data_IF_090749346970
#
_entry.id   IF_090749346970
#
_cell.length_a   1.000
_cell.length_b   1.000
_cell.length_c   1.000
_cell.angle_alpha   90.00
_cell.angle_beta   90.00
_cell.angle_gamma   90.00
#
_symmetry.space_group_name_H-M   'P 1'
#
loop_
_entity.id
_entity.type
_entity.pdbx_description
1 polymer ?
#
# COMPACT_ATOMS: atom_id res chain seq x y z
N UNK A 1 -38.94 8.47 -5.00
CA UNK A 1 -38.27 7.15 -4.22
C UNK A 1 -37.98 8.22 -2.93
N UNK A 2 -38.26 7.58 -1.62
CA UNK A 2 -37.77 7.45 -0.81
C UNK A 2 -36.98 7.22 0.01
N UNK A 3 -35.88 8.47 0.08
CA UNK A 3 -34.65 8.10 0.08
C UNK A 3 -34.10 8.07 1.73
N UNK A 4 -35.82 8.13 2.68
CA UNK A 4 -35.71 7.84 4.25
C UNK A 4 -35.86 6.40 4.52
N UNK A 5 -36.31 5.49 3.19
CA UNK A 5 -36.25 4.19 3.05
C UNK A 5 -34.71 3.31 3.34
N UNK A 6 -34.41 2.66 3.97
CA UNK A 6 -33.05 1.89 3.92
C UNK A 6 -33.60 0.36 2.19
N UNK A 7 -34.22 0.58 2.00
CA UNK A 7 -34.86 -0.62 0.68
C UNK A 7 -34.76 0.00 -0.56
N UNK A 8 -35.20 1.37 -0.22
CA UNK A 8 -35.47 2.21 -1.60
C UNK A 8 -33.67 2.91 -2.03
N UNK A 9 -33.29 3.05 -1.26
CA UNK A 9 -31.92 3.81 -1.16
C UNK A 9 -31.15 2.19 -1.64
N UNK A 10 -31.14 1.74 -1.19
CA UNK A 10 -29.81 0.16 -1.41
C UNK A 10 -29.62 0.34 -3.28
N UNK A 11 -30.80 0.68 -3.65
CA UNK A 11 -30.52 0.21 -5.22
C UNK A 11 -30.00 1.52 -5.76
N UNK A 12 -30.26 2.51 -5.27
CA UNK A 12 -29.21 4.11 -5.54
C UNK A 12 -28.34 3.87 -5.03
N UNK A 13 -27.74 3.50 -4.16
CA UNK A 13 -26.20 3.01 -3.55
C UNK A 13 -25.51 2.35 -4.72
N UNK A 14 -26.05 1.38 -5.05
CA UNK A 14 -25.88 0.19 -5.90
C UNK A 14 -25.37 0.90 -7.50
N UNK A 15 -26.09 1.88 -8.00
CA UNK A 15 -26.09 2.19 -8.76
C UNK A 15 -24.91 3.70 -9.11
N UNK A 16 -24.99 4.14 -7.45
CA UNK A 16 -23.99 5.36 -7.43
C UNK A 16 -21.95 4.54 -7.56
N UNK A 17 -21.95 3.18 -6.65
CA UNK A 17 -20.63 2.70 -6.48
C UNK A 17 -20.63 1.85 -8.15
N UNK A 18 -21.60 1.24 -9.05
CA UNK A 18 -21.43 0.94 -10.25
C UNK A 18 -21.02 1.83 -10.94
N UNK A 19 -21.45 3.07 -11.29
CA UNK A 19 -21.32 4.21 -12.24
C UNK A 19 -19.95 4.72 -11.49
N UNK A 20 -19.36 4.60 -10.33
CA UNK A 20 -18.05 5.69 -9.88
C UNK A 20 -16.99 4.57 -10.66
N UNK A 21 -16.81 3.32 -10.42
CA UNK A 21 -15.74 2.27 -10.90
C UNK A 21 -15.01 2.40 -10.09
N UNK A 22 -14.42 3.25 -8.83
CA UNK A 22 -13.46 3.42 -7.39
C UNK A 22 -13.98 3.51 -6.53
N UNK A 23 -13.40 2.82 -5.30
CA UNK A 23 -13.76 3.41 -3.78
C UNK A 23 -14.52 4.72 -3.50
N UNK A 24 -15.80 4.76 -2.88
CA UNK A 24 -16.23 5.91 -2.58
C UNK A 24 -16.48 5.88 -1.07
N UNK A 25 -15.83 7.11 -0.72
CA UNK A 25 -16.07 7.48 0.87
C UNK A 25 -17.74 7.77 1.06
N UNK A 26 -17.86 7.54 2.47
CA UNK A 26 -19.55 7.75 3.11
C UNK A 26 -19.60 9.27 3.10
N UNK A 27 -18.63 10.20 3.06
CA UNK A 27 -18.44 11.79 2.88
C UNK A 27 -18.94 11.98 1.29
N UNK A 28 -18.16 11.56 0.53
CA UNK A 28 -18.71 11.29 -1.17
C UNK A 28 -19.81 10.95 -1.60
N UNK A 29 -20.38 10.08 -0.95
CA UNK A 29 -21.66 9.97 -1.37
C UNK A 29 -22.88 10.89 -0.68
N UNK A 30 -22.59 11.14 0.15
CA UNK A 30 -23.64 12.47 1.20
C UNK A 30 -23.47 13.39 0.16
N UNK A 31 -22.24 14.06 -0.35
CA UNK A 31 -22.36 14.93 -0.74
C UNK A 31 -23.37 15.11 -2.24
N UNK A 32 -23.62 13.58 -2.31
CA UNK A 32 -24.24 13.59 -3.82
C UNK A 32 -26.26 14.04 -3.59
N UNK A 33 -25.71 14.16 -2.25
CA UNK A 33 -27.57 14.31 -2.03
C UNK A 33 -27.71 15.65 -1.99
N UNK A 34 -28.79 16.51 -2.48
CA UNK A 34 -29.04 17.43 -2.11
C UNK A 34 -29.85 17.89 -0.52
N UNK A 35 -29.37 19.09 0.19
CA UNK A 35 -29.65 19.36 1.35
C UNK A 35 -31.17 18.87 2.32
N UNK A 36 -32.27 18.97 1.47
CA UNK A 36 -33.48 18.53 1.55
C UNK A 36 -34.00 16.72 1.49
N UNK A 37 -33.19 16.02 0.85
CA UNK A 37 -32.89 14.90 0.18
C UNK A 37 -31.95 13.80 1.15
N UNK A 38 -30.92 14.35 1.53
CA UNK A 38 -30.01 13.60 2.40
C UNK A 38 -30.72 12.88 3.77
N UNK A 39 -29.96 11.14 3.73
CA UNK A 39 -30.35 10.43 4.36
C UNK A 39 -29.89 10.50 5.55
N UNK A 40 -30.51 9.80 6.98
CA UNK A 40 -29.84 10.09 8.13
C UNK A 40 -28.79 8.96 8.07
N UNK A 41 -27.43 9.06 9.05
CA UNK A 41 -26.01 7.91 9.05
C UNK A 41 -26.52 6.51 9.29
N UNK A 42 -27.48 6.81 9.91
CA UNK A 42 -27.91 4.42 10.84
C UNK A 42 -29.19 4.41 9.38
N UNK A 43 -29.43 4.99 8.64
CA UNK A 43 -30.49 4.44 7.36
C UNK A 43 -29.49 3.93 6.49
N UNK A 44 -28.07 5.40 5.96
CA UNK A 44 -27.41 4.89 4.77
C UNK A 44 -26.36 4.14 5.50
N UNK A 45 -26.48 3.55 6.24
CA UNK A 45 -25.64 2.22 6.99
C UNK A 45 -26.41 0.95 7.15
N UNK A 46 -27.83 0.94 7.13
CA UNK A 46 -29.02 0.24 7.18
C UNK A 46 -28.91 -0.21 5.79
N UNK A 47 -29.05 1.00 4.34
CA UNK A 47 -29.18 0.58 3.42
C UNK A 47 -27.70 -0.17 2.57
N UNK A 48 -26.23 0.44 2.91
CA UNK A 48 -25.26 -0.33 2.60
C UNK A 48 -25.57 -2.09 3.41
N UNK A 49 -25.91 -2.42 4.41
CA UNK A 49 -25.91 -3.24 4.55
C UNK A 49 -26.96 -4.13 4.12
N UNK A 50 -27.86 -3.72 3.73
CA UNK A 50 -28.97 -4.33 2.72
C UNK A 50 -28.73 -4.27 1.08
N UNK A 51 -27.64 -3.80 0.69
CA UNK A 51 -27.02 -3.98 -0.56
C UNK A 51 -26.18 -4.84 -0.63
N UNK A 52 -25.04 -5.49 0.62
CA UNK A 52 -24.54 -6.32 0.83
C UNK A 52 -24.98 -7.59 0.74
N UNK A 53 -25.81 -7.62 1.45
CA UNK A 53 -26.66 -8.90 1.36
C UNK A 53 -27.30 -9.07 0.04
N UNK A 54 -27.70 -8.08 -0.74
CA UNK A 54 -28.27 -8.46 -1.68
C UNK A 54 -27.19 -9.05 -3.01
N UNK A 55 -26.13 -8.60 -2.65
CA UNK A 55 -25.02 -9.45 -3.44
C UNK A 55 -24.65 -10.48 -3.08
N UNK A 56 -25.55 -11.15 -1.96
CA UNK A 56 -25.21 -12.58 -1.90
C UNK A 56 -25.83 -13.48 -3.18
N UNK A 57 -25.04 -14.81 -3.80
CA UNK A 57 -25.33 -15.35 -4.61
C UNK A 57 -24.63 -14.86 -6.29
N UNK A 58 -24.66 -13.27 -6.28
CA UNK A 58 -24.21 -12.40 -7.26
C UNK A 58 -22.82 -12.91 -7.98
N UNK A 59 -22.31 -12.49 -9.19
CA UNK A 59 -21.16 -12.64 -9.39
C UNK A 59 -20.19 -11.57 -8.60
N UNK A 60 -20.61 -10.26 -8.08
CA UNK A 60 -19.96 -9.73 -7.63
C UNK A 60 -20.65 -9.36 -6.13
N UNK A 61 -19.75 -8.31 -5.14
CA UNK A 61 -20.07 -8.19 -3.71
C UNK A 61 -19.76 -6.69 -3.81
N UNK A 62 -20.36 -6.22 -2.32
CA UNK A 62 -20.09 -5.13 -1.90
C UNK A 62 -18.64 -5.38 -0.66
N UNK A 63 -17.87 -4.53 -1.19
CA UNK A 63 -16.19 -4.19 -0.23
C UNK A 63 -15.90 -3.37 0.22
N UNK A 64 -15.87 -3.03 1.43
CA UNK A 64 -15.08 -1.56 2.28
C UNK A 64 -13.83 -1.93 2.23
N UNK A 65 -13.34 -0.50 1.89
CA UNK A 65 -11.79 -0.25 1.87
C UNK A 65 -11.42 0.75 2.76
N UNK A 66 -10.30 0.85 2.81
CA UNK A 66 -10.04 2.06 3.44
C UNK A 66 -10.16 3.16 3.04
N UNK A 67 -10.40 3.40 1.35
CA UNK A 67 -10.90 4.71 0.75
C UNK A 67 -12.77 4.83 0.91
N UNK A 68 -13.22 3.59 0.98
CA UNK A 68 -14.13 3.87 2.07
C UNK A 68 -15.21 2.54 0.45
N UNK A 69 -16.54 2.72 -0.10
CA UNK A 69 -17.37 1.24 -0.12
C UNK A 69 -17.04 0.80 -1.81
N UNK A 70 -16.84 -0.27 -2.50
CA UNK A 70 -16.99 -0.44 -3.71
C UNK A 70 -17.43 -1.76 -3.85
N UNK A 71 -17.82 -2.25 -5.35
CA UNK A 71 -18.11 -2.81 -6.34
C UNK A 71 -17.58 -3.33 -6.74
N UNK A 72 -16.99 -5.08 -6.45
CA UNK A 72 -16.10 -6.01 -6.89
C UNK A 72 -16.40 -7.09 -7.23
N UNK A 73 -15.40 -7.68 -8.57
CA UNK A 73 -16.28 -9.13 -8.61
C UNK A 73 -15.11 -9.92 -8.02
N UNK A 74 -16.51 -11.04 -7.86
CA UNK A 74 -15.49 -12.06 -6.62
C UNK A 74 -14.60 -13.09 -7.29
N UNK A 75 -13.59 -12.70 -6.59
CA UNK A 75 -12.04 -13.76 -6.75
C UNK A 75 -12.43 -15.00 -7.58
N UNK A 76 -13.60 -16.05 -6.70
CA UNK A 76 -13.60 -16.79 -7.57
C UNK A 76 -13.43 -17.02 -9.26
N UNK A 77 -14.37 -15.52 -9.94
CA UNK A 77 -13.89 -15.33 -11.42
C UNK A 77 -13.17 -14.92 -11.70
N UNK A 78 -12.10 -14.36 -11.37
CA UNK A 78 -10.58 -13.83 -11.83
C UNK A 78 -10.16 -14.35 -12.66
N UNK A 79 -9.85 -15.92 -12.82
CA UNK A 79 -9.49 -16.36 -14.23
C UNK A 79 -10.58 -15.93 -15.59
N UNK A 80 -11.24 -15.99 -15.67
CA UNK A 80 -12.41 -15.43 -16.81
C UNK A 80 -12.47 -14.40 -16.83
N UNK A 81 -12.67 -13.38 -15.87
CA UNK A 81 -12.77 -11.94 -16.13
C UNK A 81 -11.36 -11.39 -16.88
N UNK A 82 -10.12 -11.92 -16.02
CA UNK A 82 -8.99 -11.65 -16.74
C UNK A 82 -8.76 -12.27 -18.35
N UNK A 83 -9.31 -12.96 -18.69
CA UNK A 83 -9.28 -12.94 -20.40
C UNK A 83 -10.11 -12.15 -20.87
N UNK A 84 -10.57 -10.67 -20.30
CA UNK A 84 -11.30 -9.64 -20.90
C UNK A 84 -10.51 -9.00 -21.74
N UNK A 85 -9.40 -8.43 -20.92
CA UNK A 85 -8.20 -7.87 -21.29
C UNK A 85 -6.70 -8.50 -22.29
N UNK A 86 -7.10 -8.03 -23.36
CA UNK A 86 -6.12 -8.64 -24.14
C UNK A 86 -4.16 -8.87 -23.91
N UNK A 87 -3.94 -7.28 -22.93
CA UNK A 87 -2.84 -7.85 -22.57
C UNK A 87 -2.70 -8.02 -20.91
N UNK A 88 -2.32 -9.21 -21.23
CA UNK A 88 -1.94 -9.35 -19.42
C UNK A 88 -1.36 -8.14 -18.78
N UNK A 89 -1.87 -7.83 -17.18
CA UNK A 89 -1.12 -7.05 -16.44
C UNK A 89 0.26 -7.60 -16.18
N UNK A 90 1.30 -6.99 -16.37
CA UNK A 90 2.50 -7.48 -15.95
C UNK A 90 2.27 -7.49 -14.07
N UNK A 91 3.47 -8.97 -13.85
CA UNK A 91 3.72 -9.42 -12.49
C UNK A 91 4.50 -8.92 -12.10
N UNK A 92 4.05 -8.60 -10.41
CA UNK A 92 5.00 -8.06 -9.87
C UNK A 92 6.07 -9.15 -9.35
N UNK A 93 7.47 -9.07 -9.26
CA UNK A 93 8.17 -9.69 -9.05
C UNK A 93 8.31 -10.09 -7.66
N UNK A 94 9.06 -11.13 -7.13
CA UNK A 94 8.82 -11.60 -5.74
C UNK A 94 9.74 -10.48 -4.95
N UNK A 95 10.27 -10.00 -5.59
CA UNK A 95 11.21 -9.09 -4.60
C UNK A 95 10.62 -7.64 -4.21
N UNK A 96 9.73 -7.63 -5.31
CA UNK A 96 9.22 -5.89 -5.11
C UNK A 96 7.82 -6.63 -4.02
N UNK A 97 7.21 -7.78 -3.82
CA UNK A 97 6.70 -7.97 -3.08
C UNK A 97 6.76 -8.20 -1.83
N UNK A 98 7.68 -8.60 -1.39
CA UNK A 98 8.98 -8.88 -0.36
C UNK A 98 9.08 -7.98 0.86
N UNK A 99 9.67 -6.95 -0.48
CA UNK A 99 9.93 -5.46 -0.11
C UNK A 99 8.67 -4.77 0.42
N UNK A 100 7.79 -4.47 -0.47
CA UNK A 100 6.50 -4.18 0.17
C UNK A 100 6.00 -5.03 1.34
N UNK A 101 6.13 -5.92 1.37
CA UNK A 101 5.80 -6.52 2.93
C UNK A 101 6.32 -6.36 4.09
N UNK A 102 7.88 -6.08 3.90
CA UNK A 102 8.71 -5.46 4.73
C UNK A 102 8.67 -4.00 5.23
N UNK A 103 7.84 -3.72 4.84
CA UNK A 103 7.29 -1.96 4.44
C UNK A 103 5.78 -1.95 5.51
N UNK A 104 5.20 -2.98 4.75
CA UNK A 104 3.99 -3.00 5.78
C UNK A 104 3.45 -3.01 6.95
N UNK A 105 4.48 -4.39 7.22
CA UNK A 105 4.43 -5.04 8.78
C UNK A 105 5.60 -4.06 9.55
N UNK A 106 6.88 -3.39 9.00
CA UNK A 106 7.59 -2.67 10.14
C UNK A 106 7.76 -1.30 10.16
N UNK A 107 6.27 -0.52 8.79
CA UNK A 107 6.43 0.73 8.32
C UNK A 107 6.82 1.61 10.56
N UNK A 108 7.73 2.57 10.23
CA UNK A 108 8.22 3.70 8.87
C UNK A 108 9.24 3.10 9.28
N UNK A 109 9.74 2.62 7.91
CA UNK A 109 11.23 2.03 7.89
C UNK A 109 11.95 2.77 6.84
N UNK A 110 13.40 2.24 7.12
CA UNK A 110 14.45 3.19 5.92
C UNK A 110 14.66 1.82 4.49
N UNK A 111 15.28 2.29 3.52
CA UNK A 111 15.85 1.83 2.76
C UNK A 111 16.84 0.35 3.54
N UNK A 112 18.32 0.94 4.09
CA UNK A 112 18.99 0.50 4.75
C UNK A 112 18.29 -0.70 6.13
N UNK A 113 17.39 -0.80 6.38
CA UNK A 113 17.10 -1.88 7.69
C UNK A 113 16.56 -2.57 6.76
N UNK A 114 15.51 -2.74 5.59
CA UNK A 114 14.87 -3.23 4.77
C UNK A 114 16.33 -4.01 3.83
N UNK A 115 17.20 -3.88 3.21
CA UNK A 115 18.55 -4.54 3.70
C UNK A 115 18.82 -5.77 4.28
N UNK A 116 19.03 -4.90 5.68
CA UNK A 116 19.61 -5.61 6.34
C UNK A 116 18.75 -6.76 6.79
N UNK A 117 17.17 -7.01 6.96
CA UNK A 117 16.35 -7.45 7.26
C UNK A 117 16.30 -8.84 5.85
N UNK A 118 16.51 -8.39 4.48
CA UNK A 118 16.46 -9.55 3.53
C UNK A 118 17.80 -9.83 3.18
N UNK A 119 18.92 -9.50 3.96
CA UNK A 119 20.56 -10.33 3.43
C UNK A 119 20.70 -9.62 2.00
N UNK A 120 19.94 -9.25 1.26
CA UNK A 120 20.60 -8.81 -0.29
C UNK A 120 19.76 -7.47 -0.39
N UNK A 121 20.77 -6.31 -1.44
CA UNK A 121 20.64 -5.19 -1.63
C UNK A 121 19.07 -5.01 -2.45
N UNK A 122 18.54 -4.10 -1.96
CA UNK A 122 17.59 -3.49 -3.02
C UNK A 122 17.25 -3.05 -3.64
N UNK A 123 16.99 -3.30 -5.07
CA UNK A 123 17.23 -2.63 -6.12
C UNK A 123 16.39 -1.33 -6.22
N UNK A 124 16.87 -0.01 -6.57
CA UNK A 124 15.96 1.41 -5.86
C UNK A 124 14.98 1.43 -7.29
N UNK A 125 15.25 0.59 -8.42
CA UNK A 125 13.85 0.83 -9.37
C UNK A 125 12.49 0.27 -8.31
N UNK A 126 12.80 -0.90 -7.66
CA UNK A 126 11.72 -2.03 -6.63
C UNK A 126 11.14 -0.28 -5.84
N UNK A 127 12.10 0.48 -5.41
CA UNK A 127 11.41 1.74 -4.43
C UNK A 127 10.87 2.97 -5.16
N UNK A 128 11.36 3.08 -6.45
CA UNK A 128 10.83 3.92 -7.51
C UNK A 128 9.32 3.46 -7.64
N UNK A 129 9.49 2.68 -8.42
CA UNK A 129 7.44 1.95 -8.65
C UNK A 129 6.97 2.05 -7.57
N UNK A 130 7.15 1.59 -6.24
CA UNK A 130 5.81 1.38 -4.99
C UNK A 130 5.68 2.90 -4.68
N UNK A 131 6.38 3.77 -4.99
CA UNK A 131 6.22 5.22 -4.66
C UNK A 131 5.48 5.68 -6.14
N UNK A 132 5.95 5.50 -6.83
CA UNK A 132 5.26 5.96 -8.74
C UNK A 132 3.61 5.39 -8.59
N UNK A 133 3.50 4.40 -7.65
CA UNK A 133 2.23 3.49 -8.16
C UNK A 133 1.26 4.22 -6.55
N UNK A 134 1.79 5.18 -5.73
CA UNK A 134 1.20 5.48 -4.65
C UNK A 134 1.34 4.38 -3.29
N UNK A 135 1.77 3.29 -3.29
CA UNK A 135 1.46 2.40 -2.69
C UNK A 135 2.15 2.55 -1.74
N UNK A 136 3.35 3.12 -1.45
CA UNK A 136 4.16 3.52 -0.02
C UNK A 136 4.64 5.23 -0.78
N UNK A 137 4.73 6.09 0.58
CA UNK A 137 5.08 7.41 0.80
C UNK A 137 6.61 7.83 1.63
N UNK A 138 7.15 9.04 1.41
CA UNK A 138 7.84 8.97 2.62
C UNK A 138 7.42 9.60 3.44
N UNK A 139 7.57 9.40 4.56
CA UNK A 139 7.07 9.99 6.32
C UNK A 139 7.68 11.05 7.02
N UNK A 140 9.16 10.20 6.64
CA UNK A 140 10.17 11.85 7.32
C UNK A 140 11.71 11.32 6.44
N UNK A 141 12.60 11.81 7.84
CA UNK A 141 14.09 10.82 7.75
C UNK A 141 14.35 10.99 8.70
N UNK A 142 14.78 9.67 9.15
CA UNK A 142 15.76 9.26 9.97
C UNK A 142 17.14 10.10 10.41
N UNK A 143 17.07 10.20 12.15
CA UNK A 143 18.45 10.96 12.33
C UNK A 143 19.83 10.32 12.68
N UNK A 144 20.28 9.54 11.51
CA UNK A 144 21.49 8.88 11.55
C UNK A 144 22.37 9.29 10.20
N UNK A 145 23.45 9.08 10.16
CA UNK A 145 24.66 9.88 9.17
C UNK A 145 23.58 9.42 7.54
N UNK A 146 23.72 10.37 6.57
CA UNK A 146 23.21 9.87 5.47
C UNK A 146 21.43 10.22 5.60
N UNK A 147 21.04 10.56 6.70
CA UNK A 147 19.52 11.11 6.51
C UNK A 147 18.26 10.22 5.82
N UNK A 148 18.31 8.66 6.06
CA UNK A 148 17.93 8.12 4.98
C UNK A 148 15.89 8.56 5.01
N UNK A 149 15.62 8.11 4.26
CA UNK A 149 14.22 8.43 4.18
C UNK A 149 13.55 7.24 4.77
N UNK A 150 12.68 7.40 5.56
CA UNK A 150 11.30 6.39 5.88
C UNK A 150 10.00 6.50 4.99
N UNK A 151 10.07 5.20 5.03
CA UNK A 151 8.83 4.48 4.12
C UNK A 151 7.89 3.86 4.86
N UNK A 152 6.45 4.59 4.93
CA UNK A 152 4.88 3.97 5.29
C UNK A 152 3.81 4.20 4.12
N UNK A 153 3.27 2.90 4.16
CA UNK A 153 1.81 2.43 3.01
C UNK A 153 1.37 3.38 3.27
N UNK A 154 0.34 3.45 2.06
CA UNK A 154 -0.98 4.38 2.10
C UNK A 154 -2.18 3.66 2.09
N UNK A 155 -2.93 4.84 1.78
CA UNK A 155 -4.19 4.06 1.25
C UNK A 155 -4.65 3.39 0.47
N UNK A 156 -3.89 3.91 -0.55
CA UNK A 156 -3.92 3.12 -1.88
C UNK A 156 -3.49 2.00 -1.94
N UNK A 157 -2.93 1.58 -1.11
CA UNK A 157 -1.99 0.05 -0.88
C UNK A 157 -3.36 -0.55 0.06
N UNK A 158 -4.00 -0.21 1.06
CA UNK A 158 -4.58 -1.00 1.43
C UNK A 158 -6.15 -1.15 0.59
N UNK A 159 -6.41 -0.03 -0.25
CA UNK A 159 -7.53 -0.39 -1.16
C UNK A 159 -7.09 -1.27 -2.20
N UNK A 160 -6.04 -1.65 -3.00
CA UNK A 160 -5.54 -2.59 -3.62
C UNK A 160 -5.50 -3.63 -2.96
N UNK A 161 -4.78 -4.24 -1.85
CA UNK A 161 -4.92 -5.22 -1.35
C UNK A 161 -6.21 -5.81 -0.28
N UNK A 162 -7.69 -5.00 -0.37
CA UNK A 162 -8.79 -4.70 -0.51
C UNK A 162 -8.87 -5.00 1.77
N UNK A 163 -7.48 -4.13 2.28
CA UNK A 163 -8.06 -3.97 3.21
C UNK A 163 -8.98 -2.56 3.83
N UNK A 164 -9.37 -2.39 4.96
CA UNK A 164 -9.69 -0.95 5.78
C UNK A 164 -8.65 -0.51 6.82
N UNK A 165 -8.00 -1.29 7.08
CA UNK A 165 -6.98 -0.45 8.47
C UNK A 165 -5.47 -1.69 8.00
N UNK A 166 -4.50 -1.46 8.66
CA UNK A 166 -3.31 -1.90 8.95
C UNK A 166 -3.50 -3.50 9.82
N UNK A 167 -4.37 -3.37 10.92
CA UNK A 167 -4.28 -3.96 11.55
C UNK A 167 -5.26 -5.16 11.24
N UNK A 168 -5.78 -5.43 9.89
CA UNK A 168 -6.50 -6.68 9.05
C UNK A 168 -5.49 -7.11 8.73
N UNK A 169 -4.13 -6.98 8.13
CA UNK A 169 -2.94 -7.64 7.80
C UNK A 169 -2.77 -9.13 8.29
N UNK A 170 -2.75 -10.36 8.07
CA UNK A 170 -2.58 -11.34 8.49
C UNK A 170 -1.57 -11.11 9.88
N UNK A 171 -1.33 -11.93 11.14
CA UNK A 171 0.00 -11.84 11.90
C UNK A 171 0.92 -12.71 11.28
N UNK A 172 1.73 -12.46 11.58
CA UNK A 172 3.65 -12.78 11.02
C UNK A 172 3.08 -14.48 11.67
N UNK A 173 2.66 -14.69 12.47
CA UNK A 173 2.46 -16.12 13.64
C UNK A 173 1.50 -17.10 11.84
N UNK A 174 0.79 -16.80 11.65
CA UNK A 174 -0.29 -17.55 10.44
C UNK A 174 0.27 -17.53 9.37
N UNK A 175 1.18 -16.46 8.94
CA UNK A 175 2.12 -16.55 7.19
C UNK A 175 2.68 -17.75 7.37
N UNK A 176 3.42 -18.47 8.39
CA UNK A 176 4.03 -19.71 8.65
C UNK A 176 3.74 -21.05 8.56
N UNK A 177 2.30 -20.74 8.86
CA UNK A 177 1.18 -22.27 8.99
C UNK A 177 0.37 -22.24 7.26
N UNK A 178 0.77 -20.93 6.34
CA UNK A 178 -0.04 -20.57 5.49
C UNK A 178 1.47 -21.81 4.35
N UNK A 179 0.92 -22.74 3.83
CA UNK A 179 1.97 -23.30 2.82
C UNK A 179 1.77 -23.07 1.88
N UNK A 180 2.61 -22.34 1.08
CA UNK A 180 3.30 -21.97 0.11
C UNK A 180 2.40 -22.26 -1.24
N UNK A 181 0.97 -22.21 -1.57
CA UNK A 181 0.65 -22.86 -2.70
C UNK A 181 1.43 -22.55 -3.79
N UNK A 182 1.31 -23.77 -4.51
CA UNK A 182 2.61 -24.53 -5.62
C UNK A 182 2.18 -23.51 -6.43
N UNK A 183 3.77 -22.47 -6.56
CA UNK A 183 3.67 -21.85 -7.74
C UNK A 183 3.21 -22.26 -9.03
N UNK A 184 2.12 -21.92 -9.74
CA UNK A 184 2.45 -22.50 -11.42
C UNK A 184 3.10 -21.04 -11.85
N UNK A 185 4.21 -21.97 -12.61
CA UNK A 185 5.31 -21.77 -13.17
C UNK A 185 4.40 -21.46 -14.30
N UNK A 186 4.10 -20.32 -14.37
CA UNK A 186 3.74 -19.99 -15.79
C UNK A 186 4.34 -18.89 -16.38
N UNK A 187 5.59 -18.79 -16.44
CA UNK A 187 7.04 -18.21 -16.87
C UNK A 187 7.23 -19.64 -17.79
N UNK A 188 6.65 -20.63 -17.98
CA UNK A 188 7.26 -22.25 -18.82
C UNK A 188 6.43 -22.92 -19.19
N UNK A 189 4.61 -22.50 -18.99
CA UNK A 189 3.68 -23.19 -19.19
C UNK A 189 3.56 -22.99 -20.92
N UNK A 190 3.68 -24.19 -21.93
CA UNK A 190 3.91 -24.08 -23.13
C UNK A 190 2.37 -23.35 -23.55
N UNK A 191 2.25 -22.33 -24.30
CA UNK A 191 1.11 -22.06 -24.85
C UNK A 191 0.48 -23.47 -25.40
N UNK A 192 -0.86 -23.23 -25.36
CA UNK A 192 -1.58 -24.53 -25.97
C UNK A 192 -1.93 -24.27 -27.59
N UNK A 193 -1.33 -25.34 -28.11
CA UNK A 193 -0.99 -25.27 -29.52
C UNK A 193 -2.10 -24.80 -30.31
N UNK A 194 -3.56 -25.12 -29.93
CA UNK A 194 -5.03 -24.17 -30.44
C UNK A 194 -4.60 -22.64 -30.23
N UNK A 195 -4.52 -22.76 -29.20
CA UNK A 195 -4.13 -20.58 -28.85
C UNK A 195 -2.94 -20.26 -30.29
N UNK A 196 -2.06 -21.06 -30.04
CA UNK A 196 -0.78 -20.85 -31.13
C UNK A 196 -1.52 -20.93 -32.60
N UNK A 197 -2.18 -22.30 -32.93
CA UNK A 197 -2.72 -22.10 -34.21
C UNK A 197 -3.84 -20.90 -34.70
N UNK A 198 -4.58 -20.21 -33.56
CA UNK A 198 -5.44 -19.44 -33.70
C UNK A 198 -4.67 -18.18 -34.10
N UNK A 199 -3.61 -17.80 -33.15
CA UNK A 199 -2.98 -16.57 -33.67
C UNK A 199 -2.54 -16.64 -34.76
N UNK A 200 -1.42 -17.69 -35.20
CA UNK A 200 -1.14 -17.45 -36.52
C UNK A 200 -1.72 -18.22 -37.88
N UNK A 201 -3.20 -18.48 -37.62
CA UNK A 201 -4.19 -17.99 -38.62
C UNK A 201 -4.86 -16.65 -38.57
N UNK A 202 -4.77 -16.14 -37.75
CA UNK A 202 -5.52 -14.78 -37.82
C UNK A 202 -3.97 -13.63 -38.24
N UNK A 203 -2.71 -14.31 -38.21
CA UNK A 203 -1.98 -13.25 -39.22
C UNK A 203 -1.60 -12.93 -40.20
N UNK A 204 -2.27 -11.93 -40.76
CA UNK A 204 -2.29 -11.71 -42.07
C UNK A 204 -1.00 -11.61 -42.51
N UNK A 205 0.06 -11.80 -43.78
CA UNK A 205 1.02 -12.09 -44.09
C UNK A 205 1.21 -10.38 -44.56
N UNK A 206 2.28 -10.09 -43.25
CA UNK A 206 3.04 -8.72 -42.82
C UNK A 206 4.22 -8.94 -43.74
N UNK A 207 4.60 -8.57 -44.87
CA UNK A 207 5.95 -8.50 -45.75
C UNK A 207 7.33 -8.28 -44.82
N UNK A 208 8.29 -8.96 -44.50
CA UNK A 208 9.44 -9.10 -43.90
C UNK A 208 9.97 -7.60 -44.14
N UNK A 209 9.60 -6.83 -42.48
CA UNK A 209 10.67 -5.71 -42.50
C UNK A 209 11.95 -6.71 -41.63
N UNK A 210 12.73 -6.09 -43.14
CA UNK A 210 14.34 -6.93 -42.22
C UNK A 210 14.39 -6.03 -41.28
N UNK A 211 14.44 -7.05 -39.93
CA UNK A 211 14.94 -6.98 -38.66
C UNK A 211 16.68 -6.92 -39.17
N UNK A 212 16.61 -5.37 -39.16
CA UNK A 212 18.41 -5.49 -39.36
C UNK A 212 19.19 -6.36 -38.12
N UNK A 213 19.81 -7.55 -38.57
CA UNK A 213 20.33 -8.12 -37.29
C UNK A 213 21.32 -7.33 -36.67
N UNK A 214 21.34 -7.81 -35.05
CA UNK A 214 21.96 -7.04 -34.22
C UNK A 214 23.81 -6.97 -34.55
N UNK A 215 24.23 -7.87 -35.95
CA UNK A 215 25.44 -7.87 -36.14
C UNK A 215 25.65 -6.77 -37.15
N UNK A 216 24.81 -6.22 -37.91
CA UNK A 216 24.54 -5.16 -38.97
C UNK A 216 24.86 -3.56 -37.92
N UNK A 217 24.17 -3.58 -36.78
CA UNK A 217 24.38 -2.85 -35.94
C UNK A 217 25.39 -2.82 -35.16
N UNK A 218 26.41 -3.66 -35.05
CA UNK A 218 27.65 -3.87 -34.86
C UNK A 218 28.75 -3.86 -35.84
N UNK A 219 28.40 -4.10 -36.73
CA UNK A 219 29.27 -3.28 -38.24
C UNK A 219 28.78 -1.78 -38.41
N UNK A 220 28.23 -1.08 -37.59
CA UNK A 220 27.76 -0.11 -38.65
C UNK A 220 28.50 1.07 -37.28
N UNK A 221 28.72 0.38 -36.04
CA UNK A 221 29.14 0.79 -34.90
C UNK A 221 30.67 0.86 -34.85
N UNK A 222 31.43 -0.08 -35.34
CA UNK A 222 32.74 0.02 -35.41
C UNK A 222 33.05 0.96 -36.90
N UNK A 223 32.52 0.95 -37.82
CA UNK A 223 32.29 2.43 -38.95
C UNK A 223 32.37 3.45 -38.62
N UNK A 224 32.02 4.05 -37.54
CA UNK A 224 31.89 4.63 -36.56
C UNK A 224 33.15 5.01 -35.96
N UNK A 225 33.47 4.36 -35.40
CA UNK A 225 34.57 3.95 -34.24
C UNK A 225 35.99 4.76 -35.13
N UNK A 226 36.04 4.27 -36.55
CA UNK A 226 37.50 4.46 -36.94
C UNK A 226 37.59 5.96 -37.51
N UNK A 227 36.42 6.81 -37.58
CA UNK A 227 36.65 8.13 -37.43
C UNK A 227 37.05 8.80 -36.36
N UNK A 228 37.44 8.59 -35.25
CA UNK A 228 37.43 8.90 -33.81
C UNK A 228 38.68 9.14 -33.26
N UNK A 229 39.68 8.43 -34.54
CA UNK A 229 41.26 8.55 -34.25
C UNK A 229 41.85 9.51 -34.73
N UNK A 230 42.00 10.77 -33.46
CA UNK A 230 42.64 11.57 -33.44
C UNK A 230 42.45 12.96 -32.42
N UNK A 231 42.72 13.14 -31.57
CA UNK A 231 42.72 14.13 -30.37
C UNK A 231 43.20 13.85 -29.10
N UNK A 232 43.11 12.86 -28.50
CA UNK A 232 43.88 12.50 -27.25
C UNK A 232 44.92 12.07 -26.98
N UNK A 233 45.87 12.53 -27.85
CA UNK A 233 47.61 12.60 -27.47
C UNK A 233 48.15 13.89 -27.49
N UNK A 234 47.37 14.71 -27.83
CA UNK A 234 47.42 16.42 -27.54
C UNK A 234 47.57 17.23 -26.05
N UNK A 235 47.50 16.13 -25.22
CA UNK A 235 47.88 16.42 -23.51
C UNK A 235 48.77 16.29 -22.77
N UNK A 236 50.00 15.62 -23.55
CA UNK A 236 50.82 14.60 -22.38
C UNK A 236 52.46 14.91 -23.28
N UNK A 237 52.69 15.09 -24.04
CA UNK A 237 53.89 15.40 -24.35
C UNK A 237 54.51 16.94 -24.98
N UNK A 238 54.44 17.58 -24.50
CA UNK A 238 56.10 18.53 -25.16
C UNK A 238 56.57 19.23 -23.71
N UNK A 239 57.76 18.94 -23.29
CA UNK A 239 58.49 18.92 -21.99
C UNK A 239 60.43 20.20 -22.20
N UNK A 240 60.23 20.59 -21.35
CA UNK A 240 61.54 21.46 -21.38
C UNK A 240 61.98 21.91 -22.49
N UNK A 241 63.14 22.78 -22.13
CA UNK A 241 64.04 23.50 -21.24
C UNK A 241 64.47 24.94 -22.11
N UNK A 242 64.32 26.25 -20.92
CA UNK A 242 65.76 26.55 -20.45
C UNK A 242 65.49 28.31 -19.82
N UNK A 243 66.60 28.65 -18.87
CA UNK A 243 66.35 29.89 -18.26
C UNK A 243 67.00 30.75 -18.87
N UNK A 244 66.48 31.96 -18.90
CA UNK A 244 67.22 33.21 -18.58
C UNK A 244 66.58 34.60 -18.22
N UNK A 245 67.41 35.63 -17.85
CA UNK A 245 67.06 36.88 -16.91
C UNK A 245 66.10 37.99 -17.18
N UNK A 246 64.85 38.78 -16.34
CA UNK A 246 65.11 40.17 -16.52
C UNK A 246 63.29 40.91 -16.87
N UNK A 247 63.33 41.56 -15.88
CA UNK A 247 62.02 42.01 -16.32
C UNK A 247 60.81 42.51 -15.22
N UNK A 248 61.06 43.23 -14.40
CA UNK A 248 60.21 44.22 -13.12
C UNK A 248 58.93 44.26 -13.61
N UNK A 249 58.03 44.23 -12.86
CA UNK A 249 56.95 44.95 -12.48
C UNK A 249 55.68 44.04 -11.58
N UNK A 250 55.18 45.20 -10.99
CA UNK A 250 54.75 44.43 -9.46
C UNK A 250 52.83 44.28 -10.00
N UNK A 251 51.75 43.24 -9.17
CA UNK A 251 51.11 43.34 -9.42
C UNK A 251 50.19 44.67 -8.59
N UNK A 252 49.13 45.56 -8.92
CA UNK A 252 48.41 46.15 -8.23
C UNK A 252 46.75 45.09 -8.36
N UNK A 253 45.93 45.78 -7.51
CA UNK A 253 44.77 44.55 -7.14
C UNK A 253 43.43 45.25 -7.64
N UNK A 254 42.65 44.71 -8.39
CA UNK A 254 41.60 45.45 -8.96
C UNK A 254 40.26 44.77 -7.75
N UNK A 255 39.07 45.47 -8.10
CA UNK A 255 38.43 46.65 -7.12
C UNK A 255 37.38 45.63 -6.48
N UNK A 256 36.71 46.16 -5.59
CA UNK A 256 35.93 46.10 -4.85
C UNK A 256 34.55 46.19 -5.29
N UNK A 257 33.45 45.47 -5.67
CA UNK A 257 31.81 45.98 -5.63
C UNK A 257 31.28 45.83 -4.81
N UNK A 258 30.69 47.32 -4.52
CA UNK A 258 30.19 47.58 -3.37
C UNK A 258 28.49 47.12 -3.93
N UNK A 259 27.55 46.19 -3.34
CA UNK A 259 25.85 45.97 -3.46
C UNK A 259 25.03 46.42 -2.35
N UNK A 260 24.23 47.55 -2.58
CA UNK A 260 23.58 48.51 -1.24
C UNK A 260 22.71 47.10 -0.81
N UNK A 261 22.41 47.24 0.29
CA UNK A 261 21.44 46.93 1.64
C UNK A 261 20.15 47.48 1.22
N UNK A 262 18.95 47.25 0.34
CA UNK A 262 17.77 47.96 0.94
C UNK A 262 17.13 47.37 2.76
N UNK A 263 16.90 48.17 3.33
CA UNK A 263 16.46 48.15 4.25
C UNK A 263 15.42 47.78 4.60
N UNK A 264 14.55 46.84 5.13
CA UNK A 264 13.34 46.57 5.61
C UNK A 264 12.94 46.18 6.90
N UNK A 265 12.09 47.45 7.31
CA UNK A 265 12.20 47.46 9.09
C UNK A 265 11.07 46.45 9.64
N UNK A 266 12.45 45.56 10.73
CA UNK A 266 11.61 45.35 12.34
C UNK A 266 10.86 46.21 12.78
N UNK A 267 9.80 45.49 12.66
CA UNK A 267 8.41 46.00 13.87
C UNK A 267 8.84 44.85 14.79
N UNK A 268 9.02 45.68 15.97
CA UNK A 268 9.49 44.70 17.76
C UNK A 268 7.67 44.94 18.56
N UNK A 269 7.38 43.46 18.00
CA UNK A 269 6.35 42.76 18.92
C UNK A 269 6.65 42.21 19.91
N UNK A 270 6.67 42.59 21.17
CA UNK A 270 6.51 41.99 22.66
C UNK A 270 5.63 41.08 22.54
N UNK A 271 6.13 39.90 23.09
CA UNK A 271 5.79 38.36 23.32
C UNK A 271 5.89 38.30 24.68
N UNK A 272 6.07 37.95 25.74
CA UNK A 272 5.94 37.32 27.14
C UNK A 272 6.32 36.01 27.09
N UNK A 273 7.53 35.57 27.60
CA UNK A 273 7.69 34.37 27.67
C UNK A 273 7.01 33.96 28.87
N UNK A 274 5.79 33.76 28.96
CA UNK A 274 5.52 32.74 30.02
C UNK A 274 6.25 31.24 30.28
N UNK A 275 6.92 30.94 31.20
CA UNK A 275 7.49 29.91 31.64
C UNK A 275 6.67 29.17 32.46
N UNK A 276 5.74 27.71 32.01
CA UNK A 276 5.27 26.83 32.72
C UNK A 276 6.10 26.50 33.74
N UNK A 277 5.97 25.91 35.28
CA UNK A 277 7.02 25.23 35.79
C UNK A 277 6.69 23.68 35.53
N UNK A 278 7.75 22.98 35.70
CA UNK A 278 7.93 21.63 35.76
C UNK A 278 7.29 20.62 36.86
N UNK A 279 6.26 19.79 36.46
CA UNK A 279 5.42 19.46 37.38
C UNK A 279 6.02 18.19 38.51
N UNK A 280 6.46 18.82 39.39
CA UNK A 280 6.72 17.62 40.73
C UNK A 280 5.53 16.02 40.86
N UNK A 281 6.39 14.91 40.34
CA UNK A 281 5.69 14.00 40.70
C UNK A 281 5.44 13.21 42.19
N UNK A 282 4.67 13.86 42.44
CA UNK A 282 3.71 13.79 43.82
C UNK A 282 3.36 11.94 43.47
N UNK A 283 3.86 11.20 44.91
CA UNK A 283 3.50 10.17 45.10
C UNK A 283 1.71 9.74 45.66
N UNK A 284 1.57 9.04 45.35
CA UNK A 284 -0.23 9.05 45.49
C UNK A 284 -0.30 8.54 47.08
N UNK A 285 -1.05 9.55 47.76
CA UNK A 285 -1.89 9.55 49.23
C UNK A 285 -2.66 8.05 49.60
N UNK A 286 -2.78 7.78 50.39
CA UNK A 286 -3.47 6.27 51.10
C UNK A 286 -4.56 6.41 50.38
N UNK A 287 -6.13 7.61 50.42
CA UNK A 287 -7.05 7.60 50.61
C UNK A 287 -7.87 7.35 49.05
N UNK A 288 -6.69 7.35 48.11
CA UNK A 288 -7.71 6.80 46.90
C UNK A 288 -7.69 5.20 46.38
N UNK A 289 -6.91 4.63 47.96
CA UNK A 289 -7.00 3.42 47.49
C UNK A 289 -8.48 2.66 47.78
N UNK A 290 -9.44 3.52 48.12
CA UNK A 290 -10.76 2.88 48.92
C UNK A 290 -11.91 3.20 47.63
N UNK A 291 -11.55 3.29 46.76
CA UNK A 291 -12.56 3.84 45.32
C UNK A 291 -11.94 3.20 44.29
N UNK A 292 -11.41 2.54 44.32
CA UNK A 292 -10.22 1.59 43.06
C UNK A 292 -10.99 0.06 43.53
N UNK A 293 -11.12 -0.41 44.89
CA UNK A 293 -11.37 -1.32 45.67
C UNK A 293 -13.40 -1.47 45.53
N UNK A 294 -13.77 -0.59 45.55
CA UNK A 294 -15.74 -0.27 44.87
C UNK A 294 -15.60 -0.69 44.27
N UNK A 295 -14.40 0.32 43.36
CA UNK A 295 -15.37 0.10 41.74
C UNK A 295 -15.09 -1.29 40.92
N UNK A 296 -14.24 -2.16 41.55
CA UNK A 296 -13.87 -3.19 41.47
C UNK A 296 -14.99 -4.42 41.75
N UNK A 297 -15.26 -4.01 43.14
CA UNK A 297 -16.69 -4.91 43.33
C UNK A 297 -17.97 -4.74 42.94
N UNK A 298 -17.56 -3.45 42.18
CA UNK A 298 -19.54 -3.50 41.19
C UNK A 298 -18.88 -4.27 40.10
N UNK A 299 -18.13 -4.08 39.46
CA UNK A 299 -17.43 -4.43 38.20
C UNK A 299 -17.80 -6.60 38.15
N UNK A 300 -17.41 -6.71 39.00
CA UNK A 300 -17.31 -8.03 39.18
C UNK A 300 -18.96 -8.58 40.23
N UNK A 301 -19.17 -7.52 40.38
CA UNK A 301 -20.94 -7.84 40.72
C UNK A 301 -21.85 -7.98 39.63
N UNK A 302 -21.16 -6.90 38.64
CA UNK A 302 -22.02 -6.44 37.25
C UNK A 302 -21.92 -8.06 36.19
N UNK A 303 -20.50 -8.55 36.16
CA UNK A 303 -20.29 -9.30 35.43
C UNK A 303 -20.63 -10.67 36.12
N UNK A 304 -20.99 -11.20 37.38
CA UNK A 304 -21.86 -12.17 37.68
C UNK A 304 -23.55 -12.18 37.71
N UNK A 305 -23.55 -10.50 37.36
CA UNK A 305 -25.32 -10.19 36.97
C UNK A 305 -25.53 -11.02 35.46
N UNK A 306 -24.46 -11.02 34.48
CA UNK A 306 -24.23 -11.31 33.04
C UNK A 306 -24.16 -12.70 33.23
N UNK A 307 -23.19 -13.13 34.01
CA UNK A 307 -23.50 -14.82 34.14
C UNK A 307 -24.69 -15.99 34.64
N UNK A 308 -25.75 -15.09 34.96
CA UNK A 308 -26.87 -15.63 35.39
C UNK A 308 -28.06 -15.15 34.33
N UNK A 309 -27.97 -15.09 33.64
CA UNK A 309 -28.51 -14.96 31.96
C UNK A 309 -28.00 -15.23 31.19
N UNK A 310 -27.38 -16.37 31.58
CA UNK A 310 -27.29 -17.56 30.21
C UNK A 310 -28.38 -17.77 29.55
N UNK A 311 -28.58 -17.25 28.11
CA UNK A 311 -30.02 -18.02 27.64
C UNK A 311 -30.30 -19.29 27.55
N UNK A 312 -30.90 -20.06 28.54
CA UNK A 312 -31.40 -21.28 28.16
C UNK A 312 -31.58 -21.81 26.87
N UNK A 313 -30.90 -22.90 26.18
CA UNK A 313 -30.47 -23.42 24.76
C UNK A 313 -32.27 -23.49 24.77
N UNK A 314 -32.38 -23.71 23.45
CA UNK A 314 -33.57 -23.93 22.97
C UNK A 314 -33.63 -25.41 22.86
N UNK A 315 -34.58 -25.87 23.38
CA UNK A 315 -35.15 -27.73 23.34
C UNK A 315 -34.16 -28.51 22.14
N UNK A 316 -34.10 -27.55 20.67
CA UNK A 316 -33.88 -28.01 19.89
C UNK A 316 -32.21 -27.99 19.61
N UNK A 317 -31.95 -27.29 20.35
CA UNK A 317 -30.37 -26.90 20.23
C UNK A 317 -29.34 -28.06 21.42
N UNK A 318 -30.38 -28.36 22.31
CA UNK A 318 -30.16 -29.12 23.49
C UNK A 318 -29.95 -30.60 22.31
N UNK A 319 -30.69 -30.79 21.74
CA UNK A 319 -30.95 -32.39 20.96
C UNK A 319 -30.07 -32.32 20.01
N UNK A 320 -29.88 -31.02 18.95
CA UNK A 320 -28.49 -31.31 18.01
C UNK A 320 -27.63 -31.35 19.04
N UNK A 321 -27.11 -31.05 19.85
CA UNK A 321 -25.90 -31.19 20.77
C UNK A 321 -25.57 -32.84 21.14
N UNK A 322 -26.77 -33.53 21.77
CA UNK A 322 -27.16 -34.67 22.11
C UNK A 322 -26.87 -35.95 20.79
N UNK A 323 -26.93 -35.31 19.04
CA UNK A 323 -26.77 -36.21 18.26
C UNK A 323 -25.61 -36.11 18.05
N UNK A 324 -25.13 -35.22 17.77
CA UNK A 324 -23.90 -34.75 17.30
C UNK A 324 -22.53 -35.82 18.40
N UNK A 325 -23.07 -35.40 19.73
CA UNK A 325 -21.90 -36.33 20.85
C UNK A 325 -22.20 -38.23 20.62
N UNK A 326 -23.69 -38.37 19.97
CA UNK A 326 -24.11 -39.80 19.76
C UNK A 326 -23.10 -39.81 18.41
N UNK A 327 -23.25 -39.08 17.58
CA UNK A 327 -22.35 -39.69 16.26
C UNK A 327 -20.64 -39.47 16.34
N UNK A 328 -20.23 -39.19 17.49
CA UNK A 328 -18.84 -39.14 17.72
C UNK A 328 -18.49 -40.17 18.11
N UNK A 329 -19.14 -40.51 19.29
CA UNK A 329 -18.68 -42.24 20.51
C UNK A 329 -19.31 -43.21 19.15
N UNK A 330 -20.38 -43.24 18.41
CA UNK A 330 -20.50 -44.18 17.15
C UNK A 330 -19.13 -44.02 16.40
N UNK A 331 -18.60 -43.00 15.91
CA UNK A 331 -17.17 -43.14 15.06
C UNK A 331 -15.94 -43.52 15.63
N UNK A 332 -15.68 -43.44 17.05
CA UNK A 332 -15.16 -43.56 18.19
C UNK A 332 -15.59 -45.30 18.54
N UNK A 333 -16.05 -45.74 18.34
CA UNK A 333 -15.96 -46.93 18.64
C UNK A 333 -16.30 -48.06 16.66
N UNK A 334 -16.47 -47.26 15.72
CA UNK A 334 -15.86 -48.17 14.95
C UNK A 334 -14.40 -47.80 14.73
N UNK A 335 -13.50 -47.22 15.24
CA UNK A 335 -12.48 -47.07 14.60
C UNK A 335 -11.41 -47.85 16.25
N UNK A 336 -11.86 -48.95 16.90
CA UNK A 336 -11.70 -49.73 17.73
C UNK A 336 -11.41 -51.27 17.76
#
# INVERSE_FOLDING_TARGET
MNLTEPRELAPLLEAFLLASGKPQSMERLFELFEEGERPELPVFKKALAILAKSCDGRAFELKEVASGYRLQIREKFSPWVGRLWEERPQRYSRAMLETMALIAYRQPITRGEIEDVRGVAVNTHIVKTLLEREWIRIVGYRDVPGKPAMFATTKAFLDHFNLKNLDDLPPLADLRELEPDPVLDFDDAPVPENLQALADASAEPEEPKDETSFHTLLLELDSMEEGLKSDFDDLLRDGAVTETEEGLAQPEPEPEVEVEVEAEAEVEGEVESQVEPEAEIEQPQEDDLIGVAEAREKLLAAVAALDQHKPQLSDEEAEAQALAEAIENERRMSED
#
